data_IF_712989852369
#
_entry.id   IF_712989852369
#
_cell.length_a   1.000
_cell.length_b   1.000
_cell.length_c   1.000
_cell.angle_alpha   90.00
_cell.angle_beta   90.00
_cell.angle_gamma   90.00
#
_symmetry.space_group_name_H-M   'P 1'
#
loop_
_entity.id
_entity.type
_entity.pdbx_description
1 polymer ?
#
# COMPACT_ATOMS: atom_id res chain seq x y z
N UNK A 1 24.01 -28.16 -0.50
CA UNK A 1 23.91 -27.90 1.16
C UNK A 1 22.80 -26.29 0.81
N UNK A 2 21.86 -26.05 0.53
CA UNK A 2 21.00 -25.03 0.94
C UNK A 2 19.56 -24.73 0.34
N UNK A 3 18.80 -25.63 0.68
CA UNK A 3 17.85 -25.76 0.41
C UNK A 3 16.39 -25.88 1.67
N UNK A 4 16.18 -24.78 2.05
CA UNK A 4 15.17 -24.97 3.35
C UNK A 4 15.40 -23.33 3.58
N UNK A 5 14.90 -22.47 2.39
CA UNK A 5 13.69 -20.85 2.54
C UNK A 5 13.92 -20.17 1.67
N UNK A 6 12.82 -21.18 0.10
CA UNK A 6 12.43 -20.49 -1.01
C UNK A 6 11.47 -20.32 -0.59
N UNK A 7 10.93 -19.68 0.33
CA UNK A 7 9.43 -19.06 0.58
C UNK A 7 8.85 -18.00 -0.88
N UNK A 8 8.35 -19.16 -1.87
CA UNK A 8 8.06 -18.10 -2.94
C UNK A 8 7.07 -17.32 -2.77
N UNK A 9 7.53 -15.96 -2.69
CA UNK A 9 6.73 -14.85 -1.97
C UNK A 9 5.74 -14.38 -3.01
N UNK A 10 6.49 -14.64 -4.72
CA UNK A 10 5.59 -14.92 -5.55
C UNK A 10 4.19 -15.76 -5.68
N UNK A 11 4.14 -16.81 -5.44
CA UNK A 11 2.80 -17.73 -4.87
C UNK A 11 2.30 -17.21 -3.89
N UNK A 12 2.90 -17.17 -2.69
CA UNK A 12 2.35 -16.26 -1.37
C UNK A 12 1.32 -15.04 -1.22
N UNK A 13 2.12 -13.94 -2.29
CA UNK A 13 1.29 -13.37 -3.05
C UNK A 13 -0.02 -13.04 -3.83
N UNK A 14 0.60 -14.09 -4.57
CA UNK A 14 -0.43 -14.46 -5.89
C UNK A 14 -1.61 -14.97 -4.89
N UNK A 15 -1.64 -15.73 -3.95
CA UNK A 15 -2.54 -16.01 -3.25
C UNK A 15 -3.63 -15.29 -1.85
N UNK A 16 -2.89 -14.34 -1.86
CA UNK A 16 -2.52 -13.24 -0.75
C UNK A 16 -2.51 -11.63 -1.53
N UNK A 17 -2.62 -11.67 -2.56
CA UNK A 17 -2.32 -9.95 -3.39
C UNK A 17 -3.61 -9.33 -2.57
N UNK A 18 -4.77 -9.64 -2.07
CA UNK A 18 -5.87 -8.94 -1.57
C UNK A 18 -5.45 -8.47 -0.06
N UNK A 19 -4.80 -8.99 0.87
CA UNK A 19 -3.85 -9.33 1.86
C UNK A 19 -2.77 -7.89 1.45
N UNK A 20 -1.93 -8.23 0.68
CA UNK A 20 -0.91 -7.18 0.56
C UNK A 20 -1.48 -5.91 0.31
N UNK A 21 -2.38 -6.00 -0.85
CA UNK A 21 -3.39 -4.72 -1.31
C UNK A 21 -4.03 -3.80 0.11
N UNK A 22 -4.40 -4.59 0.94
CA UNK A 22 -4.72 -4.07 2.43
C UNK A 22 -3.26 -3.91 3.24
N UNK A 23 -2.36 -4.32 3.33
CA UNK A 23 -1.03 -3.95 3.71
C UNK A 23 -0.80 -3.01 3.84
N UNK A 24 -0.78 -2.45 1.92
CA UNK A 24 -0.20 -1.27 1.64
C UNK A 24 -1.18 0.02 1.80
N UNK A 25 -2.51 -0.35 1.99
CA UNK A 25 -3.39 0.51 2.19
C UNK A 25 -2.87 0.91 3.62
N UNK A 26 -2.70 -0.12 4.98
CA UNK A 26 -2.63 0.37 5.93
C UNK A 26 -1.31 1.08 6.40
N UNK A 27 -0.50 0.61 5.70
CA UNK A 27 0.80 0.94 5.66
C UNK A 27 1.07 2.59 4.95
N UNK A 28 0.59 3.08 4.10
CA UNK A 28 0.41 4.31 3.68
C UNK A 28 -0.37 5.31 4.85
N UNK A 29 -1.10 4.94 5.82
CA UNK A 29 -1.95 5.69 6.95
C UNK A 29 -0.40 6.53 7.30
N UNK A 30 0.32 5.49 7.46
CA UNK A 30 1.59 6.41 8.63
C UNK A 30 2.33 7.76 7.49
N UNK A 31 1.89 8.97 8.12
CA UNK A 31 2.52 10.37 7.33
C UNK A 31 4.32 10.16 7.10
N UNK A 32 4.39 9.49 6.35
CA UNK A 32 5.88 9.03 6.13
C UNK A 32 6.34 8.54 5.06
N UNK A 33 7.04 9.11 4.28
CA UNK A 33 7.37 8.00 3.06
C UNK A 33 7.95 6.62 2.86
N UNK A 34 8.71 6.28 4.00
CA UNK A 34 9.42 5.12 4.38
C UNK A 34 8.33 3.85 3.71
N UNK A 35 7.78 3.70 4.83
CA UNK A 35 6.62 2.02 4.75
C UNK A 35 6.30 2.32 3.04
N UNK A 36 5.92 3.38 2.32
CA UNK A 36 5.36 3.34 1.30
C UNK A 36 6.41 2.70 -0.27
N UNK A 37 7.76 3.04 0.52
CA UNK A 37 8.80 2.69 -0.12
C UNK A 37 9.31 1.15 -0.32
N UNK A 38 9.01 0.12 0.48
CA UNK A 38 8.77 -1.55 0.28
C UNK A 38 8.05 -1.60 -0.67
N UNK A 39 6.75 -1.13 -1.23
CA UNK A 39 5.59 -1.47 -2.11
C UNK A 39 6.58 -0.88 -3.39
N UNK A 40 6.76 0.22 -3.02
CA UNK A 40 7.75 0.67 -4.75
C UNK A 40 9.06 -0.35 -4.81
N UNK A 41 9.85 -0.82 -4.33
CA UNK A 41 10.72 -2.09 -4.33
C UNK A 41 10.33 -3.44 -4.92
N UNK A 42 9.09 -3.99 -4.05
CA UNK A 42 8.61 -4.95 -4.32
C UNK A 42 7.74 -5.12 -5.62
N UNK A 43 7.27 -3.54 -6.38
CA UNK A 43 7.17 -4.04 -7.46
C UNK A 43 8.13 -3.57 -8.45
N UNK A 44 8.79 -2.82 -8.42
CA UNK A 44 10.04 -2.56 -8.98
C UNK A 44 10.41 -4.42 -9.39
N UNK A 45 10.76 -5.10 -8.41
CA UNK A 45 11.16 -6.33 -8.39
C UNK A 45 10.68 -7.46 -9.05
N UNK A 46 9.17 -7.20 -9.41
CA UNK A 46 8.39 -7.79 -9.84
C UNK A 46 6.99 -9.38 -9.02
N UNK A 47 7.69 -8.39 -7.34
CA UNK A 47 6.53 -9.25 -6.31
C UNK A 47 5.34 -9.31 -6.29
N UNK A 48 4.90 -7.78 -6.70
CA UNK A 48 3.73 -7.30 -6.83
C UNK A 48 2.90 -6.50 -7.46
N UNK A 49 1.79 -6.72 -8.15
CA UNK A 49 1.16 -6.62 -9.10
C UNK A 49 1.36 -4.96 -9.11
N UNK A 50 0.54 -3.73 -10.23
CA UNK A 50 0.36 -2.64 -10.19
C UNK A 50 -0.98 -2.01 -9.59
N UNK A 51 -1.70 -2.81 -9.31
CA UNK A 51 -2.95 -2.50 -8.56
C UNK A 51 -2.32 -2.35 -6.95
N UNK A 52 -1.76 -3.15 -6.64
CA UNK A 52 -1.41 -2.86 -5.08
C UNK A 52 -0.67 -1.51 -4.99
N UNK A 53 0.76 -1.14 -5.39
CA UNK A 53 1.75 -0.24 -5.89
C UNK A 53 0.42 1.58 -5.83
N UNK A 54 -0.23 1.15 -6.49
CA UNK A 54 -1.51 2.20 -7.14
C UNK A 54 -2.29 2.63 -5.60
N UNK A 55 -2.94 1.49 -5.38
CA UNK A 55 -3.86 1.69 -3.83
C UNK A 55 -2.80 2.21 -3.03
N UNK A 56 -1.64 1.63 -2.56
CA UNK A 56 -0.65 2.19 -1.51
C UNK A 56 -0.19 3.51 -1.93
N UNK A 57 0.11 4.03 -3.54
CA UNK A 57 0.18 5.96 -3.52
C UNK A 57 -0.72 6.28 -3.72
N UNK A 58 -2.62 5.71 -3.27
CA UNK A 58 -3.21 6.79 -3.41
C UNK A 58 -3.09 7.13 -1.66
N UNK A 59 -2.92 6.24 -0.82
CA UNK A 59 -3.28 6.23 0.39
C UNK A 59 -1.89 7.16 1.16
N UNK A 60 -1.07 7.25 0.52
CA UNK A 60 0.23 7.86 1.00
C UNK A 60 -0.22 9.11 0.24
N UNK A 61 0.55 9.85 1.84
CA UNK A 61 0.07 11.65 1.78
C UNK A 61 1.58 11.93 1.89
N UNK A 62 2.66 11.25 2.47
CA UNK A 62 4.19 12.01 2.85
C UNK A 62 3.60 12.76 4.39
N UNK A 63 5.25 13.59 4.17
CA UNK A 63 5.56 14.34 5.25
C UNK A 63 4.60 15.40 4.94
N UNK A 64 3.46 15.88 4.10
CA UNK A 64 2.84 16.96 4.20
C UNK A 64 1.53 16.94 5.39
N UNK A 65 1.51 15.30 5.33
CA UNK A 65 0.55 15.10 7.01
C UNK A 65 0.80 16.02 8.28
N UNK A 66 2.04 15.53 8.75
CA UNK A 66 2.19 16.03 9.95
C UNK A 66 2.01 17.40 10.18
N UNK A 67 2.15 18.62 9.06
CA UNK A 67 1.95 19.61 9.67
C UNK A 67 0.36 19.97 9.77
N UNK A 68 -0.62 19.40 9.17
CA UNK A 68 -2.13 18.86 9.21
C UNK A 68 -2.88 18.08 10.51
N UNK A 69 -1.73 17.64 10.75
CA UNK A 69 -2.15 16.75 12.24
C UNK A 69 -1.86 17.38 13.47
N UNK A 70 -0.72 18.87 13.38
CA UNK A 70 -0.43 19.57 14.28
C UNK A 70 -1.55 20.78 14.25
N UNK A 71 -2.24 21.10 13.43
CA UNK A 71 -3.43 21.96 12.71
C UNK A 71 -4.33 21.72 13.61
N UNK A 72 -5.18 19.95 12.46
CA UNK A 72 -6.10 19.70 13.77
C UNK A 72 -6.02 18.24 13.16
N UNK A 73 -6.28 17.41 14.76
CA UNK A 73 -6.65 16.20 13.95
C UNK A 73 -8.15 15.57 13.53
N UNK A 74 -9.00 15.88 13.56
CA UNK A 74 -9.76 15.91 12.46
C UNK A 74 -9.51 15.81 11.08
N UNK A 75 -9.13 16.82 10.79
CA UNK A 75 -9.30 17.37 9.37
C UNK A 75 -7.62 16.28 8.93
N UNK A 76 -6.78 15.40 9.63
CA UNK A 76 -5.96 15.11 9.79
C UNK A 76 -6.95 13.56 9.41
N UNK A 77 -7.45 12.99 10.00
CA UNK A 77 -7.93 11.51 9.97
C UNK A 77 -9.26 11.93 9.54
N UNK A 78 -10.15 12.88 8.64
CA UNK A 78 -10.76 13.13 7.45
C UNK A 78 -9.76 12.46 5.94
N UNK A 79 -9.01 13.25 6.04
CA UNK A 79 -8.06 12.91 4.44
C UNK A 79 -7.61 11.84 4.48
N UNK A 80 -7.08 11.01 5.49
CA UNK A 80 -6.98 9.49 5.86
C UNK A 80 -8.09 8.45 5.20
N UNK A 81 -9.24 8.80 5.84
CA UNK A 81 -10.33 8.17 5.70
C UNK A 81 -10.64 7.89 4.32
N UNK A 82 -10.99 9.43 3.26
CA UNK A 82 -10.59 9.79 2.24
C UNK A 82 -10.03 8.94 1.36
N UNK A 83 -8.31 9.30 1.87
CA UNK A 83 -7.45 8.61 0.87
C UNK A 83 -7.94 6.78 0.88
N UNK A 84 -7.71 6.01 2.08
CA UNK A 84 -7.75 4.68 2.99
C UNK A 84 -9.04 4.40 1.54
N UNK A 85 -10.11 4.63 1.81
CA UNK A 85 -11.45 4.60 0.52
C UNK A 85 -10.92 4.59 -0.57
N UNK A 86 -10.79 5.87 -1.29
CA UNK A 86 -11.06 5.61 -2.37
C UNK A 86 -8.94 4.65 -3.34
N UNK A 87 -8.23 4.46 -2.16
CA UNK A 87 -7.07 3.71 -2.21
C UNK A 87 -7.47 2.03 -2.47
N UNK A 88 -8.41 1.76 -1.36
CA UNK A 88 -8.93 0.74 -1.27
C UNK A 88 -9.86 0.06 -2.25
N UNK A 89 -10.72 1.30 -2.70
CA UNK A 89 -12.05 1.18 -3.91
C UNK A 89 -10.85 0.79 -5.42
N UNK A 90 -10.28 1.87 -5.68
CA UNK A 90 -9.68 1.70 -7.18
C UNK A 90 -8.50 0.82 -7.26
N UNK A 91 -7.79 0.53 -6.07
CA UNK A 91 -6.84 -0.32 -6.03
C UNK A 91 -7.55 -2.29 -6.33
N UNK A 92 -8.76 -1.87 -5.78
CA UNK A 92 -9.84 -3.32 -5.33
C UNK A 92 -9.96 -3.24 -6.87
N UNK A 93 -10.64 -2.73 -7.60
CA UNK A 93 -11.21 -2.51 -9.37
C UNK A 93 -9.94 -2.72 -9.98
N UNK A 94 -8.55 -1.87 -9.65
CA UNK A 94 -7.67 -2.49 -10.41
C UNK A 94 -7.25 -3.86 -10.53
N UNK A 95 -7.18 -4.80 -9.35
CA UNK A 95 -6.55 -5.67 -9.30
C UNK A 95 -7.18 -6.97 -9.53
N UNK A 96 -9.21 -6.93 -9.90
CA UNK A 96 -9.73 -7.35 -9.81
C UNK A 96 -10.24 -6.91 -11.56
N UNK A 97 -9.64 -6.39 -12.08
CA UNK A 97 -9.41 -6.11 -13.65
C UNK A 97 -8.00 -6.54 -14.12
N UNK A 98 -7.47 -7.34 -13.18
CA UNK A 98 -6.02 -7.85 -13.32
C UNK A 98 -4.54 -7.00 -13.72
N UNK A 99 -4.82 -5.76 -13.19
CA UNK A 99 -3.71 -4.73 -13.34
C UNK A 99 -2.96 -4.58 -12.06
#
# INVERSE_FOLDING_TARGET
LTSSLDIDLGKLVARGQWFVLLAACLAGLIPQSGPHLIFVTLFAGGYIPMSVLLAGSIVQDGHGMLPVLAYSRRVFVLIKAINLLFGLLIGAAAMAAGI
#
